data_IF_772002503753
#
_entry.id   IF_772002503753
#
_cell.length_a   1.000
_cell.length_b   1.000
_cell.length_c   1.000
_cell.angle_alpha   90.00
_cell.angle_beta   90.00
_cell.angle_gamma   90.00
#
_symmetry.space_group_name_H-M   'P 1'
#
loop_
_entity.id
_entity.type
_entity.pdbx_description
1 polymer ?
#
# COMPACT_ATOMS: atom_id res chain seq x y z
N UNK A 1 26.39 -8.18 -10.67
CA UNK A 1 25.71 -7.07 -11.32
C UNK A 1 26.34 -6.35 -10.54
N UNK A 2 27.30 -4.64 -10.70
CA UNK A 2 26.94 -3.87 -9.55
C UNK A 2 25.80 -3.10 -9.00
N UNK A 3 25.43 -3.17 -7.78
CA UNK A 3 23.73 -2.60 -7.06
C UNK A 3 24.13 -2.44 -5.60
N UNK A 4 23.42 -1.55 -5.02
CA UNK A 4 23.46 -1.14 -3.64
C UNK A 4 22.75 -2.27 -2.81
N UNK A 5 23.17 -3.11 -1.82
CA UNK A 5 22.66 -4.04 -1.26
C UNK A 5 22.80 -3.42 0.63
N UNK A 6 22.67 -4.13 1.44
CA UNK A 6 22.83 -3.75 2.82
C UNK A 6 24.44 -4.43 3.43
N UNK A 7 25.13 -3.86 4.37
CA UNK A 7 25.99 -5.24 4.75
C UNK A 7 25.50 -4.58 6.19
N UNK A 8 25.95 -5.31 7.13
CA UNK A 8 26.65 -5.30 8.51
C UNK A 8 27.32 -5.56 9.11
N UNK A 9 27.61 -4.47 10.17
CA UNK A 9 29.03 -4.51 11.01
C UNK A 9 28.46 -5.08 12.08
N UNK A 10 29.23 -6.34 11.81
CA UNK A 10 28.91 -7.67 13.34
C UNK A 10 29.52 -6.96 14.74
N UNK A 11 30.51 -6.07 14.73
CA UNK A 11 30.78 -4.90 15.92
C UNK A 11 29.78 -4.29 16.30
N UNK A 12 29.27 -3.85 15.69
CA UNK A 12 28.20 -2.66 16.23
C UNK A 12 27.08 -3.01 16.45
N UNK A 13 27.40 -4.54 15.95
CA UNK A 13 25.74 -5.30 16.38
C UNK A 13 25.33 -5.63 17.31
N UNK A 14 24.19 -5.21 17.97
CA UNK A 14 24.00 -5.83 19.60
C UNK A 14 23.00 -6.79 20.04
N UNK A 15 22.84 -7.31 18.15
CA UNK A 15 21.51 -9.08 18.71
C UNK A 15 20.25 -8.42 18.79
N UNK A 16 19.92 -7.29 18.73
CA UNK A 16 17.87 -7.28 18.90
C UNK A 16 17.38 -7.55 18.12
N UNK A 17 18.03 -8.00 17.05
CA UNK A 17 16.87 -9.09 16.12
C UNK A 17 16.24 -8.01 14.97
N UNK A 18 15.43 -6.97 15.46
CA UNK A 18 14.90 -5.43 14.68
C UNK A 18 15.03 -5.77 13.65
N UNK A 19 15.79 -5.88 12.78
CA UNK A 19 15.99 -5.35 11.60
C UNK A 19 15.84 -6.75 10.55
N UNK A 20 16.08 -8.02 11.53
CA UNK A 20 15.58 -9.33 11.11
C UNK A 20 14.20 -9.30 10.95
N UNK A 21 13.63 -8.74 11.82
CA UNK A 21 12.12 -8.87 11.84
C UNK A 21 11.38 -7.76 11.05
N UNK A 22 12.37 -6.61 10.34
CA UNK A 22 11.66 -6.02 9.84
C UNK A 22 12.04 -5.66 7.84
N UNK A 23 12.99 -6.94 7.76
CA UNK A 23 12.97 -7.26 6.38
C UNK A 23 11.88 -8.15 5.80
N UNK A 24 11.43 -7.62 5.40
CA UNK A 24 10.47 -8.51 4.51
C UNK A 24 10.91 -9.56 3.49
N UNK A 25 11.34 -9.20 2.95
CA UNK A 25 12.24 -10.30 2.19
C UNK A 25 12.78 -11.59 2.94
N UNK A 26 12.79 -11.80 4.33
CA UNK A 26 13.73 -12.73 4.82
C UNK A 26 15.20 -12.64 4.59
N UNK A 27 15.58 -12.00 4.23
CA UNK A 27 17.55 -11.68 3.87
C UNK A 27 18.02 -11.55 5.03
N UNK A 28 17.92 -11.15 5.90
CA UNK A 28 18.71 -11.04 7.49
C UNK A 28 18.00 -12.29 8.27
N UNK A 29 18.97 -12.91 9.08
CA UNK A 29 18.80 -13.94 10.00
C UNK A 29 19.96 -13.59 11.26
N UNK A 30 19.51 -14.54 12.43
CA UNK A 30 20.47 -14.03 13.58
C UNK A 30 21.09 -15.21 13.85
N UNK A 31 22.57 -15.32 13.47
CA UNK A 31 23.81 -16.04 13.33
C UNK A 31 24.41 -15.62 14.42
N UNK A 32 24.76 -16.78 15.41
CA UNK A 32 25.67 -16.73 17.07
C UNK A 32 25.53 -15.45 17.75
N UNK A 33 24.34 -14.77 17.70
CA UNK A 33 23.48 -13.70 18.29
C UNK A 33 23.69 -12.27 17.81
N UNK A 34 23.90 -12.32 16.43
CA UNK A 34 24.58 -11.34 15.16
C UNK A 34 23.64 -11.04 13.96
N UNK A 35 23.41 -10.00 13.94
CA UNK A 35 22.49 -10.11 12.23
C UNK A 35 23.74 -10.26 11.26
N UNK A 36 23.02 -11.29 10.17
CA UNK A 36 23.75 -11.64 9.51
C UNK A 36 22.95 -11.40 7.87
N UNK A 37 23.16 -10.56 6.55
CA UNK A 37 22.68 -10.73 5.52
C UNK A 37 22.66 -12.50 4.72
N UNK A 38 22.33 -13.14 4.64
CA UNK A 38 22.13 -14.69 4.32
C UNK A 38 22.52 -14.86 2.79
N UNK A 39 22.18 -14.26 2.05
CA UNK A 39 22.52 -14.35 0.23
C UNK A 39 21.72 -12.78 -0.02
N UNK A 40 22.44 -12.44 -0.75
CA UNK A 40 22.78 -11.49 -1.33
C UNK A 40 21.67 -11.12 -2.64
N UNK A 41 21.25 -12.52 -3.12
CA UNK A 41 19.92 -12.33 -4.33
C UNK A 41 18.58 -12.20 -3.98
N UNK A 42 18.52 -12.20 -2.02
CA UNK A 42 17.37 -11.87 -1.01
C UNK A 42 17.29 -10.29 -1.08
N UNK A 43 18.19 -9.59 -0.53
CA UNK A 43 17.68 -8.47 -0.47
C UNK A 43 17.39 -7.54 -1.95
N UNK A 44 16.57 -7.20 -1.51
CA UNK A 44 15.70 -6.03 -2.47
C UNK A 44 16.59 -5.06 -2.90
N UNK A 45 17.26 -4.24 -1.57
CA UNK A 45 18.31 -2.97 -1.50
C UNK A 45 16.91 -2.06 -1.28
N UNK A 46 15.86 -2.09 -0.77
CA UNK A 46 14.98 -0.98 -0.29
C UNK A 46 15.52 -0.41 1.27
N UNK A 47 15.74 -1.36 2.04
CA UNK A 47 16.58 -0.31 2.88
C UNK A 47 15.30 -0.63 4.22
N UNK A 48 14.50 -0.84 4.71
CA UNK A 48 13.21 -0.97 5.40
C UNK A 48 14.25 -1.43 6.93
N UNK A 49 15.49 -2.37 6.58
CA UNK A 49 15.79 -2.80 8.01
C UNK A 49 16.96 -1.26 8.38
N UNK A 50 17.53 -0.37 7.80
CA UNK A 50 18.18 0.37 8.53
C UNK A 50 17.51 1.47 9.22
N UNK A 51 16.35 1.53 9.04
CA UNK A 51 15.76 2.89 10.04
C UNK A 51 15.45 2.03 12.28
N UNK A 52 15.71 0.89 11.44
CA UNK A 52 15.49 -0.39 13.12
C UNK A 52 16.59 -0.38 13.59
N UNK A 53 17.50 -0.41 13.20
CA UNK A 53 18.66 -0.61 13.95
C UNK A 53 19.53 0.61 14.83
N UNK A 54 19.25 0.21 16.21
CA UNK A 54 19.37 1.05 16.81
C UNK A 54 21.03 1.69 17.24
N UNK A 55 21.76 0.66 16.60
CA UNK A 55 23.40 0.78 16.52
C UNK A 55 23.98 1.26 15.54
N UNK A 56 23.17 1.81 14.37
CA UNK A 56 23.63 2.12 13.56
C UNK A 56 24.14 0.85 12.49
N UNK A 57 24.53 -0.32 13.42
CA UNK A 57 25.14 -1.30 12.51
C UNK A 57 25.15 -1.44 11.10
N UNK A 58 23.92 -0.73 10.68
CA UNK A 58 23.61 -1.96 8.93
C UNK A 58 23.65 -0.33 7.82
N UNK A 59 24.26 -0.52 7.16
CA UNK A 59 24.70 0.45 6.14
C UNK A 59 24.66 -0.06 4.64
N UNK A 60 24.41 1.10 3.88
CA UNK A 60 24.53 0.39 1.67
C UNK A 60 25.36 0.59 1.94
N UNK A 61 25.97 -0.61 0.64
CA UNK A 61 27.40 -0.59 0.16
C UNK A 61 26.85 -0.87 -1.01
N UNK A 62 27.89 -0.22 -2.59
CA UNK A 62 27.71 -0.60 -3.96
C UNK A 62 28.93 -1.62 -3.83
N UNK A 63 28.22 -3.00 -4.08
CA UNK A 63 29.67 -3.75 -4.71
C UNK A 63 29.00 -5.04 -5.98
N UNK A 64 29.74 -6.01 -6.44
CA UNK A 64 29.08 -7.09 -6.72
C UNK A 64 28.30 -7.63 -6.18
N UNK A 65 27.20 -8.19 -6.55
CA UNK A 65 26.32 -9.23 -6.06
C UNK A 65 25.12 -9.53 -6.49
N UNK A 66 24.90 -10.47 -6.19
CA UNK A 66 23.51 -11.47 -7.10
C UNK A 66 22.44 -10.80 -7.40
N UNK A 67 21.24 -10.61 -8.94
CA UNK A 67 20.73 -10.10 -9.04
C UNK A 67 19.60 -10.85 -7.52
N UNK A 68 18.55 -9.72 -7.26
CA UNK A 68 17.61 -9.64 -6.04
C UNK A 68 16.56 -11.25 -7.10
N UNK A 69 16.08 -12.04 -6.81
CA UNK A 69 15.57 -13.55 -7.00
C UNK A 69 14.13 -13.85 -5.94
N UNK A 70 13.18 -12.73 -6.37
CA UNK A 70 11.93 -12.98 -5.83
C UNK A 70 10.94 -14.53 -5.80
N UNK A 71 11.31 -15.01 -6.90
CA UNK A 71 11.42 -16.90 -6.74
C UNK A 71 11.76 -17.32 -5.47
N UNK A 72 13.08 -17.06 -5.39
CA UNK A 72 13.94 -17.73 -4.25
C UNK A 72 13.67 -16.99 -2.56
N UNK A 73 13.32 -16.15 -3.31
CA UNK A 73 12.62 -15.20 -1.71
C UNK A 73 11.09 -16.14 -1.32
N UNK A 74 10.66 -16.24 -2.20
CA UNK A 74 9.37 -17.11 -1.96
C UNK A 74 9.27 -18.40 -1.46
N UNK A 75 10.07 -18.83 -2.12
CA UNK A 75 10.36 -20.51 -1.93
C UNK A 75 10.76 -20.32 -0.46
N UNK A 76 11.89 -19.68 -0.26
CA UNK A 76 12.65 -19.42 1.13
C UNK A 76 11.15 -19.04 2.65
N UNK A 77 10.36 -18.20 2.19
CA UNK A 77 9.58 -17.91 2.98
C UNK A 77 8.40 -18.78 3.30
N UNK A 78 7.91 -20.06 1.58
CA UNK A 78 7.28 -20.99 1.97
C UNK A 78 7.77 -22.03 2.71
N UNK A 79 9.47 -22.13 2.75
CA UNK A 79 9.91 -23.33 3.77
C UNK A 79 9.89 -22.67 4.93
N UNK A 80 10.13 -21.61 5.35
CA UNK A 80 10.50 -21.33 7.44
C UNK A 80 8.52 -21.34 7.54
N UNK A 81 7.95 -21.36 7.07
CA UNK A 81 6.21 -21.52 7.13
C UNK A 81 6.37 -22.54 7.26
N UNK A 82 5.82 -23.44 6.56
CA UNK A 82 6.59 -25.19 6.91
C UNK A 82 7.07 -25.93 7.97
N UNK A 83 8.04 -25.28 7.84
CA UNK A 83 8.92 -25.86 9.31
C UNK A 83 8.42 -25.11 9.91
N UNK A 84 7.59 -24.29 10.47
CA UNK A 84 6.93 -23.62 11.97
C UNK A 84 5.88 -23.99 11.91
N UNK A 85 4.92 -25.25 10.92
CA UNK A 85 3.61 -25.62 10.74
C UNK A 85 2.41 -24.85 10.89
N UNK A 86 3.01 -23.36 10.10
CA UNK A 86 1.76 -22.58 9.79
C UNK A 86 1.33 -22.99 8.21
N UNK A 87 -0.10 -22.79 8.25
CA UNK A 87 -0.28 -22.93 6.99
C UNK A 87 -0.36 -21.78 5.86
N UNK A 88 0.60 -22.83 4.67
CA UNK A 88 0.79 -21.58 3.77
C UNK A 88 0.19 -20.58 3.34
N UNK A 89 0.11 -20.17 3.22
CA UNK A 89 -1.15 -18.39 2.77
C UNK A 89 -0.55 -18.89 0.89
N UNK A 90 -1.21 -18.60 0.34
CA UNK A 90 -0.77 -18.68 -1.09
C UNK A 90 -1.24 -17.27 -1.34
N UNK A 91 0.32 -16.25 -1.83
CA UNK A 91 0.20 -15.30 -2.24
C UNK A 91 0.18 -14.15 -0.95
N UNK A 92 0.26 -12.71 -1.28
CA UNK A 92 0.29 -11.70 -0.40
C UNK A 92 -1.05 -11.58 0.38
N UNK A 93 -1.48 -11.15 1.32
CA UNK A 93 -2.37 -10.90 1.68
C UNK A 93 -3.83 -9.94 0.85
N UNK A 94 -3.08 -9.21 0.31
CA UNK A 94 -4.53 -9.14 -0.93
C UNK A 94 -4.43 -9.19 -2.13
N UNK A 95 -4.37 -11.48 -2.10
CA UNK A 95 -4.21 -11.78 -3.15
C UNK A 95 -4.58 -13.18 -2.63
N UNK A 96 -5.64 -13.13 -1.49
CA UNK A 96 -5.77 -14.47 -0.49
C UNK A 96 -7.25 -14.61 -1.19
N UNK A 97 -7.20 -15.64 -1.52
CA UNK A 97 -9.03 -15.83 -2.04
C UNK A 97 -9.72 -16.50 -0.90
N UNK A 98 -10.40 -15.55 -0.36
CA UNK A 98 -11.22 -16.43 0.96
C UNK A 98 -12.89 -15.95 0.35
N UNK A 99 -13.51 -17.21 1.02
CA UNK A 99 -15.03 -16.83 0.98
C UNK A 99 -15.86 -15.90 2.16
N UNK A 100 -16.18 -15.54 1.36
CA UNK A 100 -17.43 -14.07 2.87
C UNK A 100 -18.79 -14.86 2.66
N UNK A 101 -18.58 -15.63 3.85
CA UNK A 101 -20.10 -15.46 4.40
C UNK A 101 -20.85 -14.67 4.94
N UNK A 102 -21.52 -14.26 4.39
CA UNK A 102 -22.70 -13.14 4.94
C UNK A 102 -24.03 -13.78 5.57
N UNK A 103 -24.72 -13.76 6.65
CA UNK A 103 -25.70 -13.88 6.72
C UNK A 103 -26.51 -13.29 6.86
N UNK A 104 -28.00 -13.83 6.08
CA UNK A 104 -29.02 -13.20 5.27
C UNK A 104 -29.62 -12.35 6.35
N UNK A 105 -30.17 -11.20 6.38
CA UNK A 105 -30.29 -10.19 6.91
C UNK A 105 -31.70 -10.44 6.44
N UNK A 106 -32.66 -10.82 6.72
CA UNK A 106 -34.21 -11.08 6.06
C UNK A 106 -34.29 -9.30 5.47
N UNK A 107 -34.25 -9.35 4.11
CA UNK A 107 -34.67 -8.43 3.81
C UNK A 107 -35.81 -7.95 3.88
N UNK A 108 -36.67 -6.96 4.75
CA UNK A 108 -37.97 -6.45 4.16
C UNK A 108 -38.08 -5.96 2.93
N UNK A 109 -39.22 -6.59 1.90
CA UNK A 109 -39.31 -6.12 0.92
C UNK A 109 -39.74 -4.42 0.72
N UNK A 110 -38.46 -3.82 1.03
CA UNK A 110 -38.85 -1.88 0.48
C UNK A 110 -38.55 -1.98 -1.05
N UNK A 111 -39.44 -1.91 -1.58
CA UNK A 111 -39.18 -1.28 -3.31
C UNK A 111 -37.64 -0.52 -3.77
N UNK A 112 -36.84 -1.78 -4.21
CA UNK A 112 -35.58 -1.10 -4.56
C UNK A 112 -35.46 0.05 -5.00
N UNK A 113 -35.49 0.95 -4.93
CA UNK A 113 -35.23 2.35 -5.48
C UNK A 113 -34.14 2.00 -6.27
N UNK A 114 -33.67 1.89 -7.62
CA UNK A 114 -32.20 1.58 -7.99
C UNK A 114 -31.47 2.63 -7.44
N UNK A 115 -30.73 2.62 -6.82
CA UNK A 115 -29.49 3.46 -6.26
C UNK A 115 -28.84 4.26 -7.80
N UNK A 116 -28.59 5.33 -7.94
CA UNK A 116 -28.60 5.99 -9.39
C UNK A 116 -26.99 6.67 -8.68
N UNK A 117 -26.12 6.04 -10.16
CA UNK A 117 -24.98 6.66 -9.96
C UNK A 117 -24.73 7.88 -9.39
N UNK A 118 -23.69 8.18 -8.13
CA UNK A 118 -23.46 9.50 -7.70
C UNK A 118 -22.02 10.13 -8.54
N UNK A 119 -21.24 9.53 -9.34
CA UNK A 119 -20.59 9.82 -10.13
C UNK A 119 -20.97 11.30 -11.39
N UNK A 120 -19.96 11.83 -11.18
CA UNK A 120 -20.09 13.50 -11.55
C UNK A 120 -18.53 13.87 -12.61
N UNK A 121 -18.08 12.68 -12.99
CA UNK A 121 -16.98 13.49 -13.87
C UNK A 121 -16.22 12.05 -14.45
N UNK A 122 -15.50 12.17 -15.87
CA UNK A 122 -14.52 10.83 -15.95
C UNK A 122 -13.70 12.00 -16.81
N UNK A 123 -12.48 11.03 -17.25
CA UNK A 123 -12.24 9.24 -16.71
C UNK A 123 -12.10 9.50 -15.24
N UNK A 124 -11.93 8.24 -14.09
CA UNK A 124 -11.82 8.38 -13.12
C UNK A 124 -10.43 7.85 -12.48
N UNK A 125 -10.09 7.24 -13.65
CA UNK A 125 -8.31 6.41 -13.38
C UNK A 125 -7.70 7.71 -12.79
N UNK A 126 -7.04 7.28 -12.37
CA UNK A 126 -5.56 8.54 -11.72
C UNK A 126 -4.69 8.67 -12.72
N UNK A 127 -4.46 7.26 -13.76
CA UNK A 127 -3.48 7.42 -15.22
C UNK A 127 -4.06 7.88 -16.12
N UNK A 128 -5.40 8.20 -16.11
CA UNK A 128 -6.04 8.88 -17.37
C UNK A 128 -6.58 9.80 -17.08
N UNK A 129 -7.31 10.49 -15.93
CA UNK A 129 -7.88 11.70 -15.50
C UNK A 129 -6.18 13.13 -16.56
N UNK A 130 -7.36 14.26 -16.92
CA UNK A 130 -6.32 14.93 -17.02
C UNK A 130 -5.88 16.15 -16.01
N UNK A 131 -4.62 16.24 -15.48
CA UNK A 131 -4.05 17.09 -14.42
C UNK A 131 -4.96 18.70 -14.04
N UNK A 132 -5.52 18.72 -15.55
CA UNK A 132 -5.80 20.49 -15.07
C UNK A 132 -7.25 20.49 -15.74
N UNK A 133 -8.38 19.63 -15.14
CA UNK A 133 -9.55 18.99 -15.70
C UNK A 133 -10.62 20.45 -15.02
N UNK A 134 -11.53 20.66 -15.72
CA UNK A 134 -12.35 21.93 -15.20
C UNK A 134 -12.83 21.66 -13.80
N UNK A 135 -13.33 20.25 -13.89
CA UNK A 135 -13.92 19.69 -12.40
C UNK A 135 -13.29 19.51 -11.13
N UNK A 136 -11.54 19.99 -11.25
CA UNK A 136 -11.37 19.96 -10.33
C UNK A 136 -10.88 21.19 -9.47
N UNK A 137 -11.93 22.16 -9.94
CA UNK A 137 -11.84 23.76 -8.85
C UNK A 137 -12.49 23.99 -8.24
N UNK A 138 -12.74 23.76 -7.01
CA UNK A 138 -13.15 24.02 -6.07
C UNK A 138 -13.75 22.53 -5.09
N UNK A 139 -12.83 21.62 -5.80
CA UNK A 139 -13.72 19.91 -6.01
C UNK A 139 -13.11 19.50 -4.05
N UNK A 140 -13.92 18.40 -3.73
CA UNK A 140 -13.63 17.77 -2.59
C UNK A 140 -13.01 16.58 -3.38
N UNK A 141 -11.60 16.04 -3.20
CA UNK A 141 -11.14 15.17 -4.01
C UNK A 141 -11.40 13.99 -3.55
N UNK A 142 -11.55 12.84 -3.87
CA UNK A 142 -11.63 11.43 -3.53
C UNK A 142 -10.75 10.60 -3.80
N UNK A 143 -9.63 10.19 -3.30
CA UNK A 143 -8.46 8.95 -3.91
C UNK A 143 -8.86 7.27 -3.05
N UNK A 144 -9.37 6.55 -3.87
CA UNK A 144 -10.30 5.45 -4.23
C UNK A 144 -8.78 4.38 -4.28
N UNK A 145 -9.17 3.14 -3.62
CA UNK A 145 -8.67 1.50 -4.23
C UNK A 145 -9.38 1.25 -4.98
N UNK A 146 -9.35 0.41 -5.97
CA UNK A 146 -10.21 0.21 -6.97
C UNK A 146 -11.00 -1.23 -6.37
N UNK A 147 -10.85 -2.09 -5.24
CA UNK A 147 -11.44 -2.64 -4.86
C UNK A 147 -12.73 -2.21 -3.67
N UNK A 148 -12.45 -0.64 -2.93
CA UNK A 148 -13.04 -0.29 -2.21
C UNK A 148 -14.39 0.16 -2.44
N UNK A 149 -14.97 0.01 -4.06
CA UNK A 149 -15.98 0.40 -4.27
C UNK A 149 -16.81 -1.10 -4.44
N UNK A 150 -16.34 -2.29 -4.74
CA UNK A 150 -16.91 -3.69 -4.69
C UNK A 150 -17.19 -4.39 -3.14
N UNK A 151 -16.25 -3.82 -2.54
CA UNK A 151 -16.22 -4.11 -1.09
C UNK A 151 -17.24 -2.97 -0.05
N UNK A 152 -17.77 -2.50 -0.27
CA UNK A 152 -18.14 -1.35 0.37
C UNK A 152 -19.73 -0.60 -0.34
N UNK A 153 -20.77 -1.52 0.21
CA UNK A 153 -22.17 -1.45 -0.38
C UNK A 153 -22.56 -0.39 -0.87
N UNK A 154 -22.52 0.78 0.25
CA UNK A 154 -22.79 2.16 0.39
C UNK A 154 -21.88 3.17 -0.48
N UNK A 155 -20.96 3.04 -1.18
CA UNK A 155 -20.16 3.60 -1.90
C UNK A 155 -20.42 4.87 -2.28
N UNK A 156 -21.21 4.61 -3.24
CA UNK A 156 -21.89 5.74 -4.02
C UNK A 156 -22.40 6.68 -2.90
N UNK A 157 -23.01 6.37 -2.15
CA UNK A 157 -23.67 7.64 -1.39
C UNK A 157 -22.74 8.03 -0.12
N UNK A 158 -21.92 7.17 0.28
CA UNK A 158 -20.75 7.79 0.91
C UNK A 158 -19.59 8.40 0.97
N UNK A 159 -19.20 7.99 -0.48
CA UNK A 159 -18.09 8.16 -0.54
C UNK A 159 -17.70 9.27 -1.95
N UNK A 160 -18.70 8.63 -3.32
CA UNK A 160 -18.17 9.63 -4.02
C UNK A 160 -19.78 10.76 -4.22
N UNK A 161 -20.59 10.75 -3.88
CA UNK A 161 -21.61 12.11 -3.47
C UNK A 161 -21.11 13.11 -3.37
N UNK A 162 -20.53 13.87 -4.11
CA UNK A 162 -20.62 15.25 -4.01
C UNK A 162 -18.48 15.56 -3.89
N UNK A 163 -17.46 14.06 -4.47
CA UNK A 163 -16.52 14.55 -4.47
C UNK A 163 -16.08 14.09 -5.70
N UNK A 164 -15.04 14.65 -6.52
CA UNK A 164 -14.17 14.17 -7.43
C UNK A 164 -13.73 13.01 -7.16
N UNK A 165 -13.62 11.80 -8.19
CA UNK A 165 -13.15 10.24 -7.96
C UNK A 165 -12.19 10.24 -8.68
N UNK A 166 -11.00 9.98 -8.37
CA UNK A 166 -10.60 9.51 -8.67
C UNK A 166 -9.45 7.59 -7.97
N UNK A 167 -9.44 6.92 -8.65
CA UNK A 167 -9.31 5.21 -8.45
C UNK A 167 -7.81 4.96 -8.92
N UNK A 168 -7.54 3.87 -8.45
CA UNK A 168 -6.01 3.29 -8.79
C UNK A 168 -5.27 2.54 -8.17
N UNK A 169 -4.60 1.45 -8.06
CA UNK A 169 -4.64 -0.04 -7.90
C UNK A 169 -2.55 0.01 -7.88
N UNK A 170 -2.43 0.56 -6.14
CA UNK A 170 -0.70 0.48 -6.47
C UNK A 170 -0.20 -0.53 -6.56
N UNK A 171 -1.00 -1.48 -6.74
CA UNK A 171 -0.46 -3.33 -6.79
C UNK A 171 -0.34 -3.61 -8.38
N UNK A 172 -1.24 -3.06 -8.64
CA UNK A 172 -1.45 -3.42 -10.53
C UNK A 172 -0.72 -2.46 -11.65
N UNK A 173 -1.07 -1.14 -11.05
CA UNK A 173 -0.25 -0.20 -11.87
C UNK A 173 1.04 0.13 -11.21
N UNK A 174 1.92 -0.55 -12.64
CA UNK A 174 3.56 -0.15 -12.25
C UNK A 174 3.98 1.50 -12.61
N UNK A 175 3.37 2.55 -11.53
CA UNK A 175 3.47 3.91 -11.93
C UNK A 175 3.50 4.73 -9.87
N UNK A 176 4.13 5.87 -9.89
CA UNK A 176 4.18 6.37 -8.67
C UNK A 176 3.09 7.32 -8.96
N UNK A 177 1.98 7.00 -8.30
CA UNK A 177 0.66 8.36 -8.01
C UNK A 177 1.07 9.35 -7.33
N UNK A 178 2.29 9.80 -6.90
CA UNK A 178 2.45 10.56 -6.00
C UNK A 178 3.04 12.23 -6.94
N UNK A 179 3.42 11.79 -8.13
CA UNK A 179 3.63 12.63 -8.74
C UNK A 179 2.40 12.93 -9.70
N UNK A 180 1.94 12.91 -10.42
CA UNK A 180 0.38 12.93 -10.93
C UNK A 180 -0.50 13.64 -10.12
N UNK A 181 -0.64 13.25 -8.51
CA UNK A 181 -1.58 13.64 -7.42
C UNK A 181 -1.19 14.69 -6.98
N UNK A 182 0.49 14.89 -6.93
CA UNK A 182 1.34 16.70 -6.56
C UNK A 182 0.82 17.79 -7.72
N UNK A 183 0.77 17.18 -8.63
CA UNK A 183 0.75 18.19 -10.11
C UNK A 183 -0.76 18.34 -10.01
N UNK A 184 -2.00 17.62 -10.02
CA UNK A 184 -3.23 17.81 -10.18
C UNK A 184 -3.69 18.63 -8.44
N UNK A 185 -3.34 18.51 -7.30
CA UNK A 185 -3.39 19.03 -6.02
C UNK A 185 -2.58 20.46 -6.35
N UNK A 186 -1.19 21.03 -6.95
CA UNK A 186 -0.83 21.87 -7.13
C UNK A 186 -1.81 22.94 -8.08
N UNK A 187 -1.96 22.59 -8.85
CA UNK A 187 -2.42 23.34 -10.48
C UNK A 187 -3.89 23.13 -10.61
N UNK A 188 -4.74 22.90 -8.90
CA UNK A 188 -6.05 23.71 -9.16
C UNK A 188 -6.46 23.70 -7.39
N UNK A 189 -8.17 24.47 -7.38
CA UNK A 189 -8.60 24.37 -6.01
C UNK A 189 -8.81 23.28 -5.65
N UNK A 190 -8.13 22.45 -4.13
CA UNK A 190 -8.67 21.28 -3.91
C UNK A 190 -8.69 21.35 -2.83
N UNK A 191 -10.00 21.73 -2.10
CA UNK A 191 -11.17 21.79 -1.03
C UNK A 191 -10.47 20.87 0.36
N UNK A 192 -10.78 19.58 -0.40
CA UNK A 192 -10.15 18.41 0.70
C UNK A 192 -9.90 17.48 0.09
N UNK A 193 -9.44 16.70 0.59
CA UNK A 193 -8.71 15.07 0.71
C UNK A 193 -9.11 14.02 1.26
N UNK A 194 -9.99 13.05 0.54
CA UNK A 194 -10.56 11.63 0.80
C UNK A 194 -9.62 10.33 0.19
N UNK A 195 -9.11 9.71 0.88
CA UNK A 195 -8.83 8.27 1.03
C UNK A 195 -9.27 7.62 1.40
N UNK A 196 -9.29 6.40 0.50
CA UNK A 196 -10.31 5.06 1.01
C UNK A 196 -9.53 3.84 0.48
N UNK A 197 -9.16 3.63 1.17
CA UNK A 197 -8.18 2.08 1.23
C UNK A 197 -8.93 0.94 1.46
N UNK A 198 -8.19 -0.46 0.61
CA UNK A 198 -8.72 -1.50 1.71
C UNK A 198 -7.66 -1.84 3.04
N UNK A 199 -8.46 -2.58 3.76
CA UNK A 199 -6.97 -3.02 5.01
C UNK A 199 -6.07 -3.90 4.56
N UNK A 200 -5.55 -3.98 3.19
CA UNK A 200 -4.64 -5.38 3.11
C UNK A 200 -3.54 -4.57 2.79
N UNK A 201 -2.71 -4.69 2.86
CA UNK A 201 -0.89 -4.14 2.99
C UNK A 201 -0.77 -3.24 1.64
N UNK A 202 -1.15 -3.99 0.70
CA UNK A 202 -0.94 -3.47 -0.74
C UNK A 202 -1.39 -2.28 -1.10
N UNK A 203 -2.88 -1.64 -0.70
CA UNK A 203 -3.66 -0.67 -0.51
C UNK A 203 -2.99 0.28 0.33
N UNK A 204 -1.97 0.51 1.41
CA UNK A 204 -0.79 1.40 1.28
C UNK A 204 -0.10 2.18 0.93
N UNK A 205 0.26 1.78 -0.39
CA UNK A 205 0.72 2.58 -1.21
C UNK A 205 0.07 3.80 -1.89
N UNK A 206 -1.26 3.93 -1.94
CA UNK A 206 -2.05 4.68 -2.70
C UNK A 206 -2.40 5.75 -1.16
N UNK A 207 -2.17 5.51 -0.07
CA UNK A 207 -2.23 6.35 1.13
C UNK A 207 -1.10 6.66 1.31
N UNK A 208 0.07 6.77 0.96
CA UNK A 208 1.88 6.86 0.75
C UNK A 208 1.59 7.77 0.07
N UNK A 209 1.02 7.64 -1.40
CA UNK A 209 1.40 8.54 -2.70
C UNK A 209 0.63 10.31 -2.34
N UNK A 210 -0.76 9.54 -1.50
CA UNK A 210 -1.39 10.87 -1.23
C UNK A 210 -0.99 11.99 -0.40
N UNK A 211 -0.65 11.08 0.59
CA UNK A 211 0.61 12.00 2.03
C UNK A 211 1.74 13.13 0.98
N UNK A 212 2.42 12.00 -0.05
CA UNK A 212 3.54 12.93 -0.40
C UNK A 212 3.40 13.94 -1.65
N UNK A 213 1.96 13.15 -2.03
CA UNK A 213 1.42 14.54 -2.80
C UNK A 213 0.97 15.82 -1.85
N UNK A 214 0.17 15.93 -1.29
CA UNK A 214 -0.30 16.78 -0.31
C UNK A 214 1.23 17.41 0.12
N UNK A 215 2.26 16.76 0.98
CA UNK A 215 3.38 17.71 0.85
C UNK A 215 4.14 18.21 0.04
N UNK A 216 4.09 17.69 -1.29
CA UNK A 216 5.07 18.20 -2.28
C UNK A 216 4.47 18.79 -3.04
N UNK A 217 2.49 19.47 -2.64
CA UNK A 217 1.84 20.64 -3.37
C UNK A 217 2.14 21.93 -2.72
N UNK A 218 2.79 21.54 -1.45
CA UNK A 218 2.83 23.24 -0.71
C UNK A 218 1.72 23.72 -0.01
N UNK A 219 0.49 23.41 -0.39
CA UNK A 219 -0.89 23.64 0.06
C UNK A 219 -0.98 22.68 1.76
N UNK A 220 -1.73 23.81 2.42
CA UNK A 220 -2.35 23.57 3.75
C UNK A 220 -4.06 22.67 2.97
N UNK A 221 -4.32 21.46 2.84
CA UNK A 221 -5.46 20.55 2.50
C UNK A 221 -5.72 19.66 3.23
N UNK A 222 -7.02 19.83 4.15
CA UNK A 222 -7.48 18.89 5.34
C UNK A 222 -7.74 17.85 4.09
N UNK A 223 -7.44 16.81 5.06
CA UNK A 223 -7.04 15.15 4.53
C UNK A 223 -7.79 14.09 5.47
N UNK A 224 -8.49 13.39 5.07
CA UNK A 224 -8.16 11.70 5.85
C UNK A 224 -8.07 10.20 5.13
N UNK A 225 -8.16 9.49 6.30
CA UNK A 225 -7.98 8.14 5.61
C UNK A 225 -9.32 7.43 6.02
N UNK A 226 -10.06 6.46 5.52
CA UNK A 226 -10.97 5.57 5.78
C UNK A 226 -10.10 4.07 5.32
N UNK A 227 -10.64 3.26 6.26
CA UNK A 227 -10.07 1.98 5.67
C UNK A 227 -11.25 0.69 5.32
N UNK A 228 -11.44 0.38 4.16
CA UNK A 228 -12.52 -0.87 4.33
C UNK A 228 -12.08 -1.96 4.40
N UNK A 229 -12.67 -2.47 5.05
CA UNK A 229 -12.03 -4.42 5.81
C UNK A 229 -12.88 -5.03 4.11
N UNK A 230 -12.69 -6.09 4.39
CA UNK A 230 -12.84 -7.12 2.78
C UNK A 230 -13.64 -7.48 3.19
N UNK A 231 -14.53 -7.53 4.47
CA UNK A 231 -16.32 -7.40 4.71
C UNK A 231 -17.17 -6.99 4.80
N UNK A 232 -16.66 -5.56 3.80
CA UNK A 232 -17.24 -4.24 3.74
C UNK A 232 -17.48 -3.27 4.90
N UNK A 233 -17.38 -3.51 5.95
CA UNK A 233 -16.75 -2.52 7.03
C UNK A 233 -15.92 -1.04 6.95
N UNK A 234 -16.22 -0.53 8.11
CA UNK A 234 -15.45 1.04 7.68
C UNK A 234 -15.14 0.95 8.98
N UNK A 235 -13.69 1.01 9.38
CA UNK A 235 -12.46 1.80 10.11
C UNK A 235 -11.86 3.00 9.93
N UNK A 236 -12.60 3.71 10.78
CA UNK A 236 -12.19 5.57 10.93
C UNK A 236 -10.74 5.14 11.73
N UNK A 237 -9.85 5.41 11.36
CA UNK A 237 -8.66 5.97 11.64
C UNK A 237 -8.55 7.54 12.74
#
# INVERSE_FOLDING_TARGET
>A
MKRRIIEIDREKCNGCGACAEACHEGAIAMVDGKAQLMRDDYCDGLGDCLPTCPTGAITFVEREAAAYDEKAVMENKQRKMREQGMALPCGCPGSQSRNIQRQDVPTVETPQAQQASRLSQWPVQIKLVPVNAPYFDGARLLIAADCTAYAYAAFHERFIKGHITLVGCPKLDSVDYAEKLTEIIRSNDIRSVTVVRMEVPCCGGLELAAKKALQQSGKFIPWQVVTVTVDGQLVEE
#
